data_IF_640702304252
#
_entry.id   IF_640702304252
#
_cell.length_a   1.000
_cell.length_b   1.000
_cell.length_c   1.000
_cell.angle_alpha   90.00
_cell.angle_beta   90.00
_cell.angle_gamma   90.00
#
_symmetry.space_group_name_H-M   'P 1'
#
loop_
_entity.id
_entity.type
_entity.pdbx_description
1 polymer ?
#
# COMPACT_ATOMS: atom_id res chain seq x y z
N UNK A 1 -17.33 -17.35 11.47
CA UNK A 1 -16.24 -16.97 11.85
C UNK A 1 -16.05 -16.72 12.86
N UNK A 2 -15.24 -17.34 14.30
CA UNK A 2 -14.75 -16.49 15.70
C UNK A 2 -14.00 -15.22 15.61
N UNK A 3 -14.05 -14.74 16.91
CA UNK A 3 -13.22 -13.54 17.28
C UNK A 3 -12.98 -14.09 18.09
N UNK A 4 -10.64 -13.48 18.00
CA UNK A 4 -10.00 -13.62 19.10
C UNK A 4 -10.87 -12.61 20.50
N UNK A 5 -10.39 -12.84 21.42
CA UNK A 5 -10.78 -12.28 22.63
C UNK A 5 -10.10 -11.71 22.91
N UNK A 6 -8.24 -11.91 22.71
CA UNK A 6 -7.14 -10.44 22.90
C UNK A 6 -6.51 -10.45 21.97
N UNK A 7 -5.70 -9.77 21.80
CA UNK A 7 -4.40 -9.55 21.20
C UNK A 7 -3.22 -10.70 21.42
N UNK A 8 -3.31 -11.12 22.74
CA UNK A 8 -2.20 -12.46 23.38
C UNK A 8 -2.98 -13.80 23.10
N UNK A 9 -3.92 -13.53 23.08
CA UNK A 9 -4.51 -14.71 21.71
C UNK A 9 -4.14 -14.88 20.13
N UNK A 10 -4.24 -13.69 19.55
CA UNK A 10 -4.30 -13.72 18.13
C UNK A 10 -2.21 -13.91 18.37
N UNK A 11 -1.33 -13.40 19.23
CA UNK A 11 -0.27 -13.55 18.66
C UNK A 11 0.28 -15.23 19.45
N UNK A 12 -0.15 -15.42 20.29
CA UNK A 12 -0.11 -17.01 20.63
C UNK A 12 -0.22 -17.96 19.04
N UNK A 13 -1.40 -17.52 18.97
CA UNK A 13 -1.72 -18.53 17.40
C UNK A 13 -0.57 -18.15 16.35
N UNK A 14 -0.30 -16.69 15.95
CA UNK A 14 0.29 -16.35 15.16
C UNK A 14 2.34 -17.45 15.71
N UNK A 15 2.43 -16.81 16.40
CA UNK A 15 3.68 -17.69 16.98
C UNK A 15 3.66 -19.26 16.78
N UNK A 16 2.56 -20.02 16.97
CA UNK A 16 2.52 -21.40 16.88
C UNK A 16 2.14 -22.02 15.44
N UNK A 17 1.51 -21.10 14.71
CA UNK A 17 1.45 -21.83 13.47
C UNK A 17 2.91 -20.82 12.68
N UNK A 18 3.51 -20.37 13.11
CA UNK A 18 4.67 -19.18 12.00
C UNK A 18 5.05 -20.55 11.22
N UNK A 19 5.48 -21.43 11.22
CA UNK A 19 6.00 -22.09 10.22
C UNK A 19 4.99 -22.10 8.39
N UNK A 20 4.01 -22.93 9.25
CA UNK A 20 2.48 -22.62 7.77
C UNK A 20 2.65 -21.26 7.72
N UNK A 21 2.51 -20.32 8.20
CA UNK A 21 2.05 -18.52 7.84
C UNK A 21 3.24 -18.16 7.07
N UNK A 22 4.60 -18.84 7.17
CA UNK A 22 5.55 -18.47 6.70
C UNK A 22 5.66 -18.60 5.24
N UNK A 23 5.40 -20.64 5.43
CA UNK A 23 5.26 -20.95 4.02
C UNK A 23 4.38 -20.58 2.74
N UNK A 24 3.22 -20.25 3.77
CA UNK A 24 2.12 -19.56 2.86
C UNK A 24 2.34 -18.04 2.09
N UNK A 25 2.82 -17.26 3.27
CA UNK A 25 3.65 -15.86 2.87
C UNK A 25 4.37 -15.57 1.75
N UNK A 26 5.39 -16.78 1.96
CA UNK A 26 6.67 -17.19 1.03
C UNK A 26 6.30 -17.13 -0.52
N UNK A 27 5.00 -17.98 -0.48
CA UNK A 27 4.33 -18.54 -1.53
C UNK A 27 2.91 -17.89 -2.27
N UNK A 28 2.90 -16.55 -1.70
CA UNK A 28 2.01 -15.41 -2.60
C UNK A 28 1.50 -15.30 -3.70
N UNK A 29 3.01 -15.44 -4.36
CA UNK A 29 2.77 -15.31 -5.96
C UNK A 29 1.88 -15.98 -6.59
N UNK A 30 2.00 -17.00 -6.02
CA UNK A 30 0.90 -18.65 -6.84
C UNK A 30 -0.18 -18.65 -5.89
N UNK A 31 -0.70 -17.90 -4.52
CA UNK A 31 -2.02 -17.36 -4.31
C UNK A 31 -1.95 -18.98 -3.18
N UNK A 32 -1.72 -20.20 -3.50
CA UNK A 32 -2.62 -21.28 -2.43
C UNK A 32 -1.45 -22.02 -2.13
N UNK A 33 -1.28 -22.82 -0.91
CA UNK A 33 -0.75 -23.67 -0.23
C UNK A 33 -1.42 -25.72 -0.54
N UNK A 34 -0.88 -26.31 -0.74
CA UNK A 34 -1.35 -28.03 -0.66
C UNK A 34 -1.74 -27.97 0.13
N UNK A 35 -2.88 -28.48 0.35
CA UNK A 35 -3.77 -28.66 2.31
C UNK A 35 -2.25 -30.02 2.62
N UNK A 36 -2.18 -30.85 1.97
CA UNK A 36 -1.27 -32.10 2.23
C UNK A 36 -0.29 -31.25 2.71
N UNK A 37 0.50 -30.49 2.34
CA UNK A 37 1.90 -30.20 2.98
C UNK A 37 1.70 -28.78 4.14
N UNK A 38 0.14 -28.64 4.44
CA UNK A 38 -0.12 -27.64 5.61
C UNK A 38 0.02 -28.59 6.80
N UNK A 39 -0.49 -29.63 6.13
CA UNK A 39 -1.01 -30.64 7.60
C UNK A 39 0.65 -31.31 7.92
N UNK A 40 1.55 -31.66 6.87
CA UNK A 40 3.07 -31.63 6.85
C UNK A 40 3.33 -30.50 8.19
N UNK A 41 3.16 -29.52 8.08
CA UNK A 41 4.19 -28.26 8.64
C UNK A 41 3.19 -27.90 9.82
N UNK A 42 1.78 -28.54 10.17
CA UNK A 42 1.28 -28.57 11.45
C UNK A 42 1.21 -30.06 12.29
N UNK A 43 1.97 -30.95 11.83
CA UNK A 43 2.24 -32.20 12.11
C UNK A 43 1.41 -33.38 12.20
N UNK A 44 0.82 -32.97 11.08
CA UNK A 44 -0.70 -33.89 11.14
C UNK A 44 -1.66 -33.32 12.06
N UNK A 45 -1.66 -32.34 12.38
CA UNK A 45 -2.79 -31.96 13.12
C UNK A 45 -3.80 -31.13 12.64
N UNK A 46 -4.70 -32.08 12.02
CA UNK A 46 -5.82 -31.45 11.40
C UNK A 46 -6.88 -29.91 11.93
N UNK A 47 -7.11 -30.29 13.07
CA UNK A 47 -7.59 -29.41 14.23
C UNK A 47 -6.81 -27.99 14.42
N UNK A 48 -5.24 -28.02 13.41
CA UNK A 48 -5.15 -26.21 13.76
C UNK A 48 -5.66 -25.96 12.59
N UNK A 49 -5.26 -26.66 11.65
CA UNK A 49 -5.84 -26.44 10.10
C UNK A 49 -7.21 -25.69 10.75
N UNK A 50 -8.21 -26.52 11.25
CA UNK A 50 -9.53 -25.90 11.16
C UNK A 50 -9.76 -24.83 12.44
N UNK A 51 -8.50 -24.70 13.54
CA UNK A 51 -9.14 -23.26 13.89
C UNK A 51 -8.48 -21.97 13.22
N UNK A 52 -7.66 -22.14 12.25
CA UNK A 52 -7.07 -21.15 11.76
C UNK A 52 -8.29 -20.81 10.37
N UNK A 53 -8.60 -21.40 10.14
CA UNK A 53 -9.73 -21.30 9.66
C UNK A 53 -11.07 -21.06 10.15
N UNK A 54 -11.51 -21.37 10.72
CA UNK A 54 -12.59 -21.08 11.80
C UNK A 54 -12.37 -19.47 12.24
N UNK A 55 -11.27 -19.51 12.55
CA UNK A 55 -10.76 -17.82 12.81
C UNK A 55 -10.14 -16.76 11.72
N UNK A 56 -10.74 -16.96 10.69
CA UNK A 56 -10.36 -16.45 9.53
C UNK A 56 -8.72 -15.98 9.11
N UNK A 57 -8.21 -16.32 9.86
CA UNK A 57 -6.37 -16.39 9.10
C UNK A 57 -6.27 -17.14 7.89
N UNK A 58 -6.58 -18.19 7.55
CA UNK A 58 -6.98 -18.49 6.25
C UNK A 58 -7.96 -19.23 6.01
N UNK A 59 -8.22 -19.25 4.73
CA UNK A 59 -9.48 -20.08 3.71
C UNK A 59 -9.44 -21.52 3.13
N UNK A 60 -10.23 -22.02 2.90
CA UNK A 60 -10.34 -23.43 2.34
C UNK A 60 -10.57 -23.14 0.92
N UNK A 61 -9.86 -23.44 0.12
CA UNK A 61 -9.86 -23.58 -1.28
C UNK A 61 -10.06 -24.92 -2.06
N UNK A 62 -10.39 -26.00 -1.30
CA UNK A 62 -10.50 -27.35 -1.83
C UNK A 62 -9.45 -27.89 -1.25
N UNK A 63 -8.34 -28.33 -2.29
CA UNK A 63 -7.07 -29.04 -2.53
C UNK A 63 -6.15 -28.23 -1.81
N UNK A 64 -6.27 -26.95 -1.67
CA UNK A 64 -5.36 -25.97 -1.38
C UNK A 64 -6.08 -24.66 0.01
N UNK A 65 -4.92 -24.52 0.46
CA UNK A 65 -5.22 -23.73 1.69
C UNK A 65 -4.99 -21.97 1.19
N UNK A 66 -5.50 -20.88 1.38
CA UNK A 66 -4.91 -19.41 1.22
C UNK A 66 -4.78 -18.39 2.50
N UNK A 67 -4.06 -17.57 2.35
CA UNK A 67 -3.97 -16.45 3.48
C UNK A 67 -5.32 -15.58 3.60
N UNK A 68 -5.80 -15.31 4.19
CA UNK A 68 -7.13 -14.52 3.74
C UNK A 68 -6.67 -13.16 3.87
N UNK A 69 -6.92 -12.17 3.08
CA UNK A 69 -6.83 -10.86 2.43
C UNK A 69 -6.48 -9.85 3.86
N UNK A 70 -7.04 -9.82 5.25
CA UNK A 70 -6.74 -8.87 5.71
C UNK A 70 -5.56 -9.71 6.06
N UNK A 71 -5.07 -10.63 6.67
CA UNK A 71 -3.67 -11.22 7.01
C UNK A 71 -2.56 -10.89 6.14
N UNK A 72 -2.71 -11.43 4.78
CA UNK A 72 -1.94 -11.35 4.14
C UNK A 72 -1.39 -9.51 3.34
N UNK A 73 -2.78 -8.95 2.92
CA UNK A 73 -2.42 -7.16 3.64
C UNK A 73 -1.71 -6.77 4.87
N UNK A 74 -1.91 -7.34 6.21
CA UNK A 74 -1.01 -7.38 7.08
C UNK A 74 0.34 -7.66 6.97
N UNK A 75 0.58 -8.52 6.77
CA UNK A 75 2.31 -9.03 6.36
C UNK A 75 2.84 -8.03 5.33
N UNK A 76 2.34 -8.22 4.18
CA UNK A 76 3.05 -6.58 3.31
C UNK A 76 2.91 -5.82 3.77
N UNK A 77 1.92 -5.00 4.59
CA UNK A 77 2.11 -3.73 4.82
C UNK A 77 3.17 -3.71 5.81
N UNK A 78 3.48 -4.94 6.63
CA UNK A 78 4.34 -4.77 8.13
C UNK A 78 5.77 -5.12 7.09
N UNK A 79 5.62 -5.62 6.21
CA UNK A 79 7.04 -6.43 6.14
C UNK A 79 7.06 -5.53 4.96
N UNK A 80 7.02 -4.40 4.26
CA UNK A 80 6.87 -3.71 3.25
C UNK A 80 7.33 -4.44 1.97
N UNK A 81 6.76 -5.97 1.81
CA UNK A 81 6.59 -6.40 0.51
C UNK A 81 5.76 -6.59 -0.53
N UNK A 82 4.77 -5.01 -0.45
CA UNK A 82 3.55 -4.82 -1.09
C UNK A 82 4.41 -4.86 -3.03
N UNK A 83 3.85 -6.09 -3.37
CA UNK A 83 4.50 -5.86 -5.13
C UNK A 83 2.92 -4.77 -5.72
N UNK A 84 1.96 -4.73 -5.04
CA UNK A 84 0.80 -3.72 -5.66
C UNK A 84 1.13 -2.66 -4.93
N UNK A 85 1.14 -1.46 -5.96
CA UNK A 85 1.43 0.09 -5.65
C UNK A 85 0.05 -0.04 -5.98
N UNK A 86 -0.64 0.28 -4.46
CA UNK A 86 -1.83 0.86 -4.21
C UNK A 86 -2.07 2.38 -4.38
N UNK A 87 -2.35 2.93 -5.89
CA UNK A 87 -2.49 4.29 -6.05
C UNK A 87 -4.09 5.17 -5.65
N UNK A 88 -4.81 4.24 -5.56
CA UNK A 88 -6.59 3.98 -5.06
C UNK A 88 -6.41 4.98 -4.33
N UNK A 89 -5.82 4.28 -3.16
CA UNK A 89 -5.53 4.94 -1.42
C UNK A 89 -5.94 6.21 -1.46
N UNK A 90 -4.64 6.63 -2.50
CA UNK A 90 -4.46 8.46 -2.53
C UNK A 90 -5.85 9.29 -3.09
N UNK A 91 -6.67 8.50 -3.87
CA UNK A 91 -7.54 9.26 -4.46
C UNK A 91 -8.39 8.88 -3.54
N UNK A 92 -9.01 8.13 -2.45
CA UNK A 92 -9.73 8.10 -1.33
C UNK A 92 -9.76 8.98 -0.85
N UNK A 93 -8.50 9.11 -0.09
CA UNK A 93 -8.02 10.47 0.81
C UNK A 93 -8.33 11.74 0.03
N UNK A 94 -7.92 12.06 -1.07
CA UNK A 94 -8.07 13.75 -2.00
C UNK A 94 -9.93 13.78 -1.90
N UNK A 95 -10.79 12.22 -2.36
CA UNK A 95 -11.99 13.02 -1.83
C UNK A 95 -12.50 13.17 -0.73
N UNK A 96 -12.01 12.03 0.49
CA UNK A 96 -12.39 12.56 1.59
C UNK A 96 -11.98 14.06 2.41
N UNK A 97 -10.65 14.14 1.74
CA UNK A 97 -9.88 15.61 1.87
C UNK A 97 -10.83 17.04 1.71
N UNK A 98 -11.43 16.88 0.40
CA UNK A 98 -12.43 17.71 0.02
C UNK A 98 -13.66 17.96 0.23
N UNK A 99 -14.09 16.79 0.73
CA UNK A 99 -15.75 16.61 1.75
C UNK A 99 -15.31 17.28 3.46
N UNK A 100 -14.11 17.48 3.55
CA UNK A 100 -13.97 17.63 5.15
C UNK A 100 -13.74 19.02 5.28
N UNK A 101 -12.88 19.65 3.86
CA UNK A 101 -13.20 20.77 3.67
C UNK A 101 -14.17 21.66 3.43
N UNK A 102 -14.96 21.30 2.68
CA UNK A 102 -16.40 21.49 2.36
C UNK A 102 -17.30 21.75 3.84
N UNK A 103 -17.70 20.26 4.20
CA UNK A 103 -18.05 20.90 5.71
C UNK A 103 -17.54 21.70 6.66
N UNK A 104 -16.20 21.54 6.96
CA UNK A 104 -15.53 22.81 7.54
C UNK A 104 -15.99 24.66 6.87
N UNK A 105 -16.19 24.64 5.70
CA UNK A 105 -16.48 25.85 5.87
C UNK A 105 -18.08 26.10 5.76
N UNK A 106 -19.16 25.05 5.83
CA UNK A 106 -20.36 25.00 5.67
C UNK A 106 -21.07 25.09 6.79
N UNK A 107 -20.43 25.09 8.06
CA UNK A 107 -20.25 24.30 9.50
C UNK A 107 -20.14 25.73 10.05
N UNK A 108 -21.59 25.78 11.00
CA UNK A 108 -21.52 26.87 12.06
C UNK A 108 -21.13 26.28 13.36
N UNK A 109 -20.89 24.96 13.76
CA UNK A 109 -21.10 24.87 14.91
C UNK A 109 -19.47 24.32 15.27
N UNK A 110 -18.99 25.14 16.50
CA UNK A 110 -17.21 25.53 16.02
C UNK A 110 -16.84 23.67 16.70
N UNK A 111 -17.74 23.04 17.63
CA UNK A 111 -16.97 21.89 18.12
C UNK A 111 -17.45 20.15 16.22
N UNK A 112 -18.27 20.93 16.06
CA UNK A 112 -17.87 19.87 14.49
C UNK A 112 -16.75 20.41 13.47
N UNK A 113 -16.80 21.53 13.40
CA UNK A 113 -15.70 22.45 12.43
C UNK A 113 -14.61 21.76 12.97
N UNK A 114 -14.15 21.86 14.54
CA UNK A 114 -12.76 21.73 14.64
C UNK A 114 -12.65 19.77 14.51
N UNK A 115 -13.83 19.18 14.46
CA UNK A 115 -13.57 17.65 14.06
C UNK A 115 -12.80 17.70 12.31
N UNK A 116 -13.79 18.33 11.95
CA UNK A 116 -13.51 18.33 10.35
C UNK A 116 -11.84 19.27 10.02
N UNK A 117 -11.53 20.21 11.23
CA UNK A 117 -10.14 20.22 10.97
C UNK A 117 -9.28 19.22 10.95
N UNK A 118 -9.47 18.56 11.71
CA UNK A 118 -8.83 17.41 12.24
C UNK A 118 -8.90 16.19 11.57
N UNK A 119 -9.85 15.97 10.75
CA UNK A 119 -10.07 14.96 9.53
C UNK A 119 -9.27 15.86 8.84
N UNK A 120 -9.34 16.80 8.76
CA UNK A 120 -8.26 17.50 6.76
C UNK A 120 -6.91 17.00 7.49
N UNK A 121 -6.60 17.53 8.49
CA UNK A 121 -5.25 17.30 8.68
C UNK A 121 -4.71 15.89 9.07
N UNK A 122 -5.19 14.88 8.99
CA UNK A 122 -5.43 13.49 8.98
C UNK A 122 -4.85 12.94 7.79
N UNK A 123 -6.27 13.63 6.40
CA UNK A 123 -6.34 13.05 5.38
C UNK A 123 -4.87 13.66 4.69
N UNK A 124 -4.38 14.86 4.89
CA UNK A 124 -2.92 15.06 4.25
C UNK A 124 -1.96 14.60 4.68
N UNK A 125 -1.86 14.21 6.20
CA UNK A 125 -0.79 13.37 6.46
C UNK A 125 -0.78 11.96 6.02
N UNK A 126 -1.68 11.31 5.72
CA UNK A 126 -2.01 10.16 5.32
C UNK A 126 -1.64 9.94 3.26
N UNK A 127 -2.35 10.95 2.90
CA UNK A 127 -2.05 11.07 1.24
C UNK A 127 -0.40 11.30 1.12
N UNK A 128 0.22 12.05 1.87
CA UNK A 128 2.00 12.33 2.22
C UNK A 128 2.77 10.90 2.43
N UNK A 129 1.65 10.15 3.04
CA UNK A 129 2.94 8.88 4.00
C UNK A 129 2.60 7.51 2.96
N UNK A 130 1.40 7.65 2.19
CA UNK A 130 1.12 6.76 1.33
C UNK A 130 1.62 6.76 0.10
N UNK A 131 1.79 7.87 -0.63
CA UNK A 131 2.56 8.43 -1.73
C UNK A 131 4.04 8.23 -1.44
N UNK A 132 4.75 8.68 -0.60
CA UNK A 132 6.30 8.37 0.06
C UNK A 132 6.43 6.66 -0.08
N UNK A 133 5.70 6.14 0.34
CA UNK A 133 5.26 4.48 0.48
C UNK A 133 5.25 4.03 -0.97
N UNK A 134 4.33 4.32 -1.59
CA UNK A 134 3.83 3.97 -3.02
C UNK A 134 5.30 4.06 -4.16
N UNK A 135 6.34 5.12 -3.99
CA UNK A 135 7.30 5.34 -4.76
C UNK A 135 8.54 4.30 -3.80
N UNK A 136 8.48 3.99 -2.58
CA UNK A 136 10.02 3.00 -2.23
C UNK A 136 9.44 2.07 -2.95
N UNK A 137 7.94 1.31 -2.71
CA UNK A 137 7.52 0.33 -2.94
C UNK A 137 7.53 0.03 -5.04
N UNK A 138 7.27 1.25 -5.49
CA UNK A 138 7.91 1.05 -7.24
C UNK A 138 9.23 1.05 -7.33
N UNK A 139 10.33 1.39 -6.20
CA UNK A 139 11.55 1.27 -6.88
C UNK A 139 11.84 0.17 -6.64
N UNK A 140 11.36 -0.65 -5.86
CA UNK A 140 11.61 -1.86 -5.35
C UNK A 140 11.46 -2.98 -6.53
N UNK A 141 10.12 -3.23 -6.73
CA UNK A 141 9.49 -3.70 -7.37
C UNK A 141 10.09 -3.44 -9.28
N UNK A 142 10.60 -2.04 -9.35
CA UNK A 142 11.42 -1.97 -10.57
C UNK A 142 12.42 -3.15 -10.86
N UNK A 143 13.25 -2.81 -9.83
CA UNK A 143 14.89 -3.09 -9.65
C UNK A 143 13.82 -4.77 -9.34
N UNK A 144 13.25 -5.16 -8.66
CA UNK A 144 13.31 -7.00 -8.48
C UNK A 144 12.35 -7.23 -9.91
N UNK A 145 11.99 -6.75 -10.51
CA UNK A 145 11.43 -6.79 -12.35
C UNK A 145 12.97 -7.15 -12.75
N UNK A 146 13.89 -6.37 -12.97
CA UNK A 146 14.92 -6.11 -13.74
C UNK A 146 15.53 -7.57 -13.05
N UNK A 147 15.91 -7.69 -11.93
CA UNK A 147 17.06 -8.59 -11.63
C UNK A 147 16.51 -10.02 -11.63
N UNK A 148 15.13 -10.14 -11.11
CA UNK A 148 14.84 -11.86 -11.17
C UNK A 148 13.49 -12.54 -12.04
N UNK A 149 13.43 -11.76 -13.24
CA UNK A 149 12.12 -11.85 -13.86
C UNK A 149 13.11 -12.00 -15.24
N UNK A 150 13.42 -13.91 -15.15
CA UNK A 150 13.71 -14.58 -16.34
C UNK A 150 13.77 -14.28 -17.85
N UNK A 151 12.37 -14.07 -18.18
CA UNK A 151 11.75 -14.00 -19.41
C UNK A 151 11.44 -12.35 -19.76
N UNK A 152 12.65 -12.14 -20.82
CA UNK A 152 12.54 -10.88 -21.42
C UNK A 152 10.87 -10.26 -21.55
N UNK A 153 10.37 -11.02 -22.26
CA UNK A 153 8.84 -10.31 -23.22
C UNK A 153 8.20 -10.01 -21.16
N UNK A 154 7.93 -10.86 -20.57
CA UNK A 154 7.54 -10.40 -19.45
C UNK A 154 8.24 -9.38 -18.63
N UNK A 155 9.38 -9.34 -18.78
CA UNK A 155 10.09 -8.26 -17.82
C UNK A 155 9.83 -7.13 -18.59
N UNK A 156 10.22 -6.78 -19.64
CA UNK A 156 9.68 -5.62 -20.19
C UNK A 156 7.93 -5.00 -20.24
N UNK A 157 7.03 -6.07 -20.47
CA UNK A 157 5.46 -5.86 -19.78
C UNK A 157 5.84 -5.58 -18.19
N UNK A 158 6.31 -6.23 -17.61
CA UNK A 158 6.23 -5.38 -16.33
C UNK A 158 6.72 -4.29 -16.15
N UNK A 159 8.00 -3.65 -16.22
CA UNK A 159 8.26 -2.54 -16.45
C UNK A 159 7.61 -1.28 -17.11
N UNK A 160 7.20 -1.65 -18.16
CA UNK A 160 6.06 -0.91 -18.59
C UNK A 160 4.81 -0.68 -17.79
N UNK A 161 4.22 -1.43 -17.13
CA UNK A 161 2.84 -1.57 -16.56
C UNK A 161 3.72 -0.57 -14.96
N UNK A 162 4.94 -0.85 -14.45
CA UNK A 162 5.71 -0.14 -13.44
C UNK A 162 5.88 1.44 -13.56
N UNK A 163 6.05 1.63 -14.87
CA UNK A 163 6.18 3.33 -15.85
C UNK A 163 4.89 3.53 -15.40
N UNK A 164 3.71 3.25 -15.56
CA UNK A 164 2.51 3.84 -16.06
C UNK A 164 1.88 4.22 -14.45
N UNK A 165 2.39 3.14 -13.52
CA UNK A 165 1.87 3.24 -12.12
C UNK A 165 2.94 4.32 -11.75
N UNK A 166 4.06 4.59 -11.86
CA UNK A 166 4.89 6.03 -11.91
C UNK A 166 4.40 7.00 -11.98
N UNK A 167 3.66 7.30 -13.70
CA UNK A 167 3.25 8.20 -14.01
C UNK A 167 1.12 8.95 -12.68
N UNK A 168 0.71 7.60 -12.89
CA UNK A 168 -0.41 7.77 -11.97
C UNK A 168 -0.01 8.08 -10.27
N UNK A 169 1.52 8.25 -9.88
CA UNK A 169 1.69 8.37 -8.99
C UNK A 169 1.76 10.09 -8.77
N UNK A 170 2.68 10.51 -9.89
CA UNK A 170 2.94 11.84 -10.54
C UNK A 170 1.59 12.69 -10.12
N UNK A 171 0.83 11.98 -11.18
CA UNK A 171 -0.29 12.76 -11.04
C UNK A 171 -0.98 13.10 -10.13
N UNK A 172 -1.21 12.09 -9.30
CA UNK A 172 -1.78 12.32 -7.58
C UNK A 172 -1.05 13.12 -7.26
N UNK A 173 0.54 13.33 -6.91
CA UNK A 173 1.58 14.21 -6.53
C UNK A 173 0.66 15.93 -6.26
N UNK A 174 0.67 15.93 -7.98
CA UNK A 174 0.11 17.29 -8.47
C UNK A 174 -0.98 17.55 -8.36
N UNK A 175 -2.15 16.48 -8.14
CA UNK A 175 -3.58 16.73 -8.04
C UNK A 175 -3.50 17.52 -6.36
N UNK A 176 -2.81 16.57 -5.63
CA UNK A 176 -2.92 16.88 -3.71
C UNK A 176 -1.78 18.69 -3.64
N UNK A 177 -0.94 19.23 -4.35
CA UNK A 177 -0.28 20.15 -4.18
C UNK A 177 -1.76 21.36 -4.86
N UNK A 178 -2.11 20.71 -6.29
CA UNK A 178 -3.17 21.82 -6.76
C UNK A 178 -4.42 22.25 -5.30
N UNK A 179 -4.76 21.18 -5.21
CA UNK A 179 -6.07 20.70 -3.47
C UNK A 179 -5.11 22.13 -2.42
N UNK A 180 -4.10 22.17 -2.75
CA UNK A 180 -3.68 23.22 -1.15
C UNK A 180 -3.37 24.19 -1.58
N UNK A 181 -2.86 24.36 -2.94
CA UNK A 181 -2.62 25.43 -3.35
C UNK A 181 -3.67 26.69 -4.38
N UNK A 182 -3.99 25.62 -5.08
CA UNK A 182 -5.21 26.68 -5.96
C UNK A 182 -6.85 26.02 -5.34
N UNK A 183 -7.06 24.69 -5.33
CA UNK A 183 -8.63 24.26 -5.41
C UNK A 183 -9.60 24.92 -3.83
N UNK A 184 -8.16 24.99 -3.06
CA UNK A 184 -9.16 25.11 -1.36
C UNK A 184 -8.54 26.26 -1.14
N UNK A 185 -8.55 27.68 -1.55
CA UNK A 185 -7.62 28.62 -0.92
C UNK A 185 -8.07 29.38 -0.15
N UNK A 186 -9.46 29.50 0.09
CA UNK A 186 -10.31 29.61 1.45
C UNK A 186 -10.29 28.72 2.42
N UNK A 187 -10.36 27.27 2.10
CA UNK A 187 -10.53 26.74 3.22
C UNK A 187 -8.75 26.84 4.25
N UNK A 188 -7.52 26.82 3.37
CA UNK A 188 -6.31 27.04 3.65
C UNK A 188 -5.68 28.45 4.21
N UNK A 189 -6.63 29.58 3.51
CA UNK A 189 -6.91 30.99 4.44
C UNK A 189 -7.15 31.09 5.86
N UNK A 190 -8.41 30.25 6.22
CA UNK A 190 -8.95 30.88 7.44
C UNK A 190 -9.04 29.94 8.40
N UNK A 191 -8.55 28.42 7.85
CA UNK A 191 -8.51 27.28 9.00
C UNK A 191 -6.45 27.05 9.26
N UNK A 192 -5.33 28.33 8.86
CA UNK A 192 -4.61 28.70 8.73
C UNK A 192 -3.64 28.15 10.10
N UNK A 193 -4.11 27.48 11.77
CA UNK A 193 -3.69 27.48 12.46
C UNK A 193 -1.99 27.20 12.56
N UNK A 194 -0.74 27.06 13.74
CA UNK A 194 0.11 26.89 13.74
C UNK A 194 0.36 25.01 13.15
N UNK A 195 -0.57 24.39 13.42
CA UNK A 195 -0.20 23.07 13.27
C UNK A 195 -0.89 22.59 12.07
N UNK A 196 -2.05 23.36 11.43
CA UNK A 196 -2.20 23.35 10.34
C UNK A 196 -0.98 23.47 8.89
N UNK A 197 -0.38 24.50 9.65
CA UNK A 197 0.81 25.37 8.84
C UNK A 197 2.21 23.92 8.93
N UNK A 198 2.32 23.49 9.91
CA UNK A 198 2.84 22.62 10.02
C UNK A 198 3.09 21.19 9.51
N UNK A 199 1.63 21.05 9.27
CA UNK A 199 1.31 19.84 8.30
C UNK A 199 1.55 19.93 6.70
N UNK A 200 1.03 21.20 6.29
CA UNK A 200 0.79 21.72 5.10
C UNK A 200 2.08 21.97 4.54
N UNK A 201 3.05 21.90 5.62
CA UNK A 201 4.63 22.16 5.38
C UNK A 201 5.42 20.94 4.92
N UNK A 202 5.13 20.44 5.83
CA UNK A 202 5.74 18.85 5.46
C UNK A 202 5.43 18.10 4.71
N UNK A 203 3.91 18.12 4.43
CA UNK A 203 3.23 17.28 3.25
C UNK A 203 3.76 17.91 1.48
N UNK A 204 4.00 18.96 1.84
CA UNK A 204 4.85 20.17 0.44
C UNK A 204 6.07 18.81 0.38
N UNK A 205 6.60 19.17 1.47
CA UNK A 205 8.35 18.56 0.95
C UNK A 205 7.95 17.26 0.38
N UNK A 206 7.41 16.20 1.27
CA UNK A 206 7.19 15.03 1.07
C UNK A 206 7.03 14.52 -0.57
N UNK A 207 5.81 15.34 -0.99
CA UNK A 207 5.26 15.36 -2.13
C UNK A 207 6.59 15.72 -3.42
N UNK A 208 6.81 16.95 -2.91
CA UNK A 208 8.08 17.39 -3.54
C UNK A 208 9.24 16.29 -3.40
N UNK A 209 9.93 15.44 -2.95
CA UNK A 209 10.81 14.68 -2.18
C UNK A 209 10.46 13.53 -3.17
N UNK A 210 9.04 12.82 -3.21
CA UNK A 210 8.36 11.93 -3.97
C UNK A 210 8.24 11.96 -5.20
N UNK A 211 8.08 13.17 -5.87
CA UNK A 211 8.30 13.36 -7.55
C UNK A 211 9.30 13.70 -7.76
N UNK A 212 10.52 13.99 -6.92
CA UNK A 212 12.08 13.97 -7.36
C UNK A 212 12.38 12.43 -7.48
N UNK A 213 12.15 11.64 -6.84
CA UNK A 213 12.66 10.48 -6.54
C UNK A 213 11.56 9.87 -7.99
N UNK A 214 10.50 9.99 -8.33
CA UNK A 214 9.74 9.32 -9.31
C UNK A 214 10.69 10.04 -11.16
N UNK A 215 11.08 10.96 -10.97
CA UNK A 215 11.99 11.42 -11.98
C UNK A 215 13.40 10.42 -12.36
N UNK A 216 14.08 10.17 -10.94
CA UNK A 216 14.95 8.87 -10.92
C UNK A 216 14.76 7.70 -11.54
N UNK A 217 13.75 7.48 -10.85
CA UNK A 217 12.96 5.55 -11.20
C UNK A 217 12.27 5.94 -12.53
N UNK A 218 12.19 6.93 -13.06
CA UNK A 218 11.67 7.30 -14.60
C UNK A 218 13.28 7.01 -15.50
N UNK A 219 14.07 7.41 -15.35
CA UNK A 219 15.59 7.79 -15.65
C UNK A 219 15.94 5.96 -15.84
N UNK A 220 15.63 5.52 -14.58
CA UNK A 220 16.14 4.20 -14.42
C UNK A 220 15.33 2.77 -15.38
N UNK A 221 14.05 3.03 -15.25
CA UNK A 221 13.26 2.69 -16.32
C UNK A 221 13.73 2.60 -17.19
N UNK A 222 14.18 3.71 -18.31
CA UNK A 222 14.81 4.07 -19.14
C UNK A 222 15.92 3.03 -19.51
N UNK A 223 16.44 3.51 -18.98
CA UNK A 223 17.93 2.53 -18.64
C UNK A 223 17.97 1.16 -18.62
N UNK A 224 17.09 0.72 -18.41
CA UNK A 224 16.35 -1.21 -18.32
C UNK A 224 15.82 -1.24 -19.15
N UNK A 225 14.83 -0.38 -19.60
CA UNK A 225 14.19 -1.23 -21.36
C UNK A 225 15.57 -1.12 -22.32
N UNK A 226 16.10 -0.07 -22.39
CA UNK A 226 17.48 0.05 -23.23
C UNK A 226 18.10 -1.41 -23.08
N UNK A 227 18.86 -1.53 -22.34
CA UNK A 227 19.42 -2.68 -21.92
C UNK A 227 18.48 -4.18 -22.21
N UNK A 228 17.57 -4.34 -22.30
CA UNK A 228 16.55 -5.37 -22.66
C UNK A 228 16.76 -5.06 -23.95
N UNK A 229 16.34 -4.00 -24.54
CA UNK A 229 16.27 -4.11 -26.29
C UNK A 229 17.65 -4.53 -27.10
N UNK A 230 19.29 -3.74 -26.17
CA UNK A 230 19.96 -4.01 -26.44
C UNK A 230 20.38 -5.53 -26.48
N UNK A 231 19.89 -6.39 -25.35
CA UNK A 231 20.08 -8.01 -25.27
C UNK A 231 19.07 -8.80 -26.46
N UNK A 232 18.56 -8.10 -26.75
CA UNK A 232 17.46 -9.01 -27.66
C UNK A 232 17.64 -8.59 -28.91
N UNK A 233 18.76 -8.14 -29.25
CA UNK A 233 19.32 -7.78 -30.90
C UNK A 233 20.74 -8.73 -30.97
N UNK A 234 21.22 -9.31 -29.74
CA UNK A 234 22.13 -10.10 -30.16
C UNK A 234 21.88 -11.80 -30.35
#
# INVERSE_FOLDING_TARGET
>A
MNNFKSIDELLRVLEREKLLLKQMFQKRPSTSLKYDYALELTEYKEERIKYLIDYGIIRDSGNFLEMEDVYLKFFEDVLQVNENINVSFVDDYLGRLNENIDYYLKEDNEQRKYNYHKEVKRCLKNIAMITVRNVIDLKRNIDNTYKNEPNYRVKLSKLKNLDEKRKNIALLINRSEDIIDNTQPVFFRVAMDTQMRIVVNDVKLQLNDSYHNLIEIEKQIIHYLNLIAYQNKM
#
